data_IF_336949171453
#
_entry.id   IF_336949171453
#
_cell.length_a   1.000
_cell.length_b   1.000
_cell.length_c   1.000
_cell.angle_alpha   90.00
_cell.angle_beta   90.00
_cell.angle_gamma   90.00
#
_symmetry.space_group_name_H-M   'P 1'
#
loop_
_entity.id
_entity.type
_entity.pdbx_description
1 polymer ?
#
# COMPACT_ATOMS: atom_id res chain seq x y z
N UNK A 1 35.32 -27.47 -42.10
CA UNK A 1 35.34 -27.84 -40.99
C UNK A 1 35.13 -26.77 -39.80
N UNK A 2 35.67 -25.46 -40.63
CA UNK A 2 35.07 -23.92 -39.97
C UNK A 2 33.60 -23.68 -39.82
N UNK A 3 32.47 -23.83 -40.53
CA UNK A 3 31.27 -23.82 -40.48
C UNK A 3 30.36 -24.10 -39.19
N UNK A 4 30.84 -25.49 -38.68
CA UNK A 4 30.20 -26.03 -37.71
C UNK A 4 30.73 -25.27 -36.50
N UNK A 5 31.52 -24.59 -36.09
CA UNK A 5 32.38 -23.85 -34.81
C UNK A 5 31.63 -22.12 -34.62
N UNK A 6 31.05 -22.17 -35.83
CA UNK A 6 30.52 -20.81 -35.80
C UNK A 6 29.17 -20.78 -35.48
N UNK A 7 28.73 -21.85 -36.02
CA UNK A 7 27.02 -22.59 -35.17
C UNK A 7 26.89 -22.32 -34.07
N UNK A 8 28.24 -23.75 -33.54
CA UNK A 8 27.93 -23.57 -32.07
C UNK A 8 28.48 -22.41 -31.01
N UNK A 9 29.24 -21.55 -31.46
CA UNK A 9 29.50 -20.40 -31.03
C UNK A 9 28.17 -19.46 -30.80
N UNK A 10 27.58 -19.57 -32.06
CA UNK A 10 26.38 -18.66 -31.74
C UNK A 10 24.75 -19.32 -30.82
N UNK A 11 25.31 -20.32 -30.88
CA UNK A 11 24.51 -20.79 -30.19
C UNK A 11 24.35 -21.14 -28.53
N UNK A 12 25.70 -21.20 -28.36
CA UNK A 12 26.53 -20.79 -26.81
C UNK A 12 25.81 -19.46 -26.69
N UNK A 13 25.86 -18.16 -27.03
CA UNK A 13 25.63 -17.47 -27.45
C UNK A 13 24.23 -16.74 -26.52
N UNK A 14 23.50 -17.41 -27.63
CA UNK A 14 21.95 -17.36 -27.77
C UNK A 14 21.29 -18.45 -26.10
N UNK A 15 22.17 -19.31 -25.68
CA UNK A 15 22.06 -20.00 -24.22
C UNK A 15 22.15 -18.91 -23.44
N UNK A 16 23.12 -18.63 -23.16
CA UNK A 16 23.77 -18.00 -22.19
C UNK A 16 22.93 -16.53 -21.80
N UNK A 17 22.46 -15.98 -23.13
CA UNK A 17 21.49 -14.58 -23.08
C UNK A 17 20.28 -15.20 -23.00
N UNK A 18 19.53 -15.95 -23.01
CA UNK A 18 18.45 -17.14 -22.70
C UNK A 18 18.32 -16.84 -20.87
N UNK A 19 19.40 -17.54 -20.57
CA UNK A 19 19.43 -17.77 -19.10
C UNK A 19 19.74 -16.55 -18.43
N UNK A 20 20.90 -15.46 -18.81
CA UNK A 20 20.88 -14.00 -18.23
C UNK A 20 18.90 -13.51 -18.06
N UNK A 21 18.54 -13.79 -19.06
CA UNK A 21 16.73 -13.04 -18.99
C UNK A 21 15.74 -13.39 -18.13
N UNK A 22 16.27 -15.58 -17.65
CA UNK A 22 15.55 -15.96 -16.54
C UNK A 22 15.86 -15.82 -15.35
N UNK A 23 17.11 -15.06 -15.29
CA UNK A 23 17.89 -14.32 -13.98
C UNK A 23 17.39 -13.53 -13.31
N UNK A 24 16.41 -12.45 -14.13
CA UNK A 24 15.71 -11.59 -13.62
C UNK A 24 15.28 -11.22 -12.62
N UNK A 25 15.17 -11.04 -11.36
CA UNK A 25 14.01 -11.12 -10.26
C UNK A 25 12.91 -10.60 -11.04
N UNK A 26 11.85 -11.19 -10.54
CA UNK A 26 10.53 -10.51 -10.66
C UNK A 26 10.35 -9.55 -9.93
N UNK A 27 9.66 -8.20 -10.28
CA UNK A 27 9.04 -7.54 -9.68
C UNK A 27 8.11 -7.44 -9.25
N UNK A 28 8.09 -7.62 -7.73
CA UNK A 28 6.78 -8.22 -7.21
C UNK A 28 6.10 -6.92 -7.21
N UNK A 29 5.18 -6.42 -8.30
CA UNK A 29 3.76 -5.71 -8.18
C UNK A 29 3.26 -6.20 -7.34
N UNK A 30 3.16 -5.70 -5.60
CA UNK A 30 2.36 -5.75 -4.53
C UNK A 30 2.17 -4.75 -4.06
N UNK A 31 1.83 -3.38 -5.03
CA UNK A 31 1.73 -2.44 -4.22
C UNK A 31 0.34 -2.13 -3.91
N UNK A 32 -0.69 -3.05 -4.62
CA UNK A 32 -2.15 -3.17 -3.82
C UNK A 32 -2.90 -4.20 -2.95
N UNK A 33 -1.90 -4.69 -2.72
CA UNK A 33 -2.51 -5.85 -1.36
C UNK A 33 -1.67 -5.20 0.20
N UNK A 34 -1.93 -4.19 0.38
CA UNK A 34 -1.52 -3.62 1.85
C UNK A 34 -1.66 -4.75 2.73
N UNK A 35 -1.04 -5.47 3.45
CA UNK A 35 -1.03 -6.90 4.43
C UNK A 35 -0.02 -6.83 5.38
N UNK A 36 -0.37 -6.51 6.45
CA UNK A 36 0.16 -6.76 7.59
C UNK A 36 0.03 -7.51 8.68
N UNK A 37 1.01 -7.82 9.61
CA UNK A 37 0.67 -8.75 11.18
C UNK A 37 0.98 -8.13 12.12
N UNK A 38 -0.19 -7.78 12.96
CA UNK A 38 -0.07 -6.94 13.77
C UNK A 38 0.21 -7.71 15.57
N UNK A 39 0.80 -7.67 16.57
CA UNK A 39 0.37 -8.49 17.55
C UNK A 39 -0.27 -6.94 18.81
N UNK A 40 -0.79 -7.24 19.50
CA UNK A 40 -1.58 -6.64 20.68
C UNK A 40 -1.58 -7.26 21.39
N UNK A 41 -0.98 -6.55 22.74
CA UNK A 41 -0.58 -7.35 24.04
C UNK A 41 -1.61 -7.11 25.01
N UNK A 42 -2.65 -6.07 24.44
CA UNK A 42 -3.59 -6.02 25.32
C UNK A 42 -5.22 -6.17 24.45
N UNK A 43 -6.58 -5.55 25.17
CA UNK A 43 -7.74 -5.89 24.30
C UNK A 43 -7.68 -4.81 23.61
N UNK A 44 -8.17 -4.25 22.22
CA UNK A 44 -8.12 -3.19 21.65
C UNK A 44 -9.52 -2.86 20.96
N UNK A 45 -10.05 -2.03 21.38
CA UNK A 45 -11.07 -1.77 20.88
C UNK A 45 -11.49 -0.93 19.11
N UNK A 46 -11.91 -1.42 18.25
CA UNK A 46 -11.77 -1.79 16.75
C UNK A 46 -13.14 -0.90 16.33
N UNK A 47 -13.77 -0.06 15.12
CA UNK A 47 -14.62 0.16 14.80
C UNK A 47 -15.01 -0.42 13.58
N UNK A 48 -16.30 -0.81 12.72
CA UNK A 48 -16.51 -1.43 11.94
C UNK A 48 -17.36 -2.49 11.67
N UNK A 49 -17.49 -3.25 10.84
CA UNK A 49 -18.59 -4.18 10.57
C UNK A 49 -18.39 -5.58 11.23
N UNK A 50 -18.63 -6.27 12.42
CA UNK A 50 -17.93 -7.24 13.17
C UNK A 50 -17.86 -7.46 15.00
N UNK A 51 -16.87 -7.80 14.81
CA UNK A 51 -16.14 -7.21 16.05
C UNK A 51 -15.80 -6.15 16.60
N UNK A 52 -16.08 -5.19 17.98
CA UNK A 52 -15.91 -4.36 18.54
C UNK A 52 -14.89 -4.22 19.31
N UNK A 53 -14.55 -5.24 19.73
CA UNK A 53 -13.37 -5.43 20.93
C UNK A 53 -12.60 -6.81 20.41
N UNK A 54 -11.11 -6.77 20.35
CA UNK A 54 -10.18 -8.00 19.62
C UNK A 54 -9.66 -7.65 20.86
N UNK A 55 -9.47 -8.96 21.30
CA UNK A 55 -8.65 -9.63 22.12
C UNK A 55 -7.24 -9.51 22.47
N UNK A 56 -6.53 -9.70 23.30
CA UNK A 56 -4.67 -9.86 22.81
C UNK A 56 -4.72 -10.33 22.32
N UNK A 57 -4.04 -10.57 20.90
CA UNK A 57 -3.48 -11.53 19.99
C UNK A 57 -2.60 -11.29 18.34
N UNK A 58 -2.71 -11.76 18.13
CA UNK A 58 -2.31 -11.35 16.73
C UNK A 58 -2.67 -11.69 15.54
N UNK A 59 -2.74 -10.62 14.65
CA UNK A 59 -4.17 -10.45 13.45
C UNK A 59 -3.41 -9.79 12.65
N UNK A 60 -4.37 -10.16 11.25
CA UNK A 60 -4.02 -9.79 10.01
C UNK A 60 -4.65 -8.61 9.68
N UNK A 61 -4.02 -7.37 9.21
CA UNK A 61 -4.71 -6.12 8.45
C UNK A 61 -4.41 -6.04 7.11
N UNK A 62 -5.57 -6.56 6.43
CA UNK A 62 -5.48 -6.19 4.92
C UNK A 62 -6.30 -5.43 4.51
N UNK A 63 -5.72 -4.40 3.87
CA UNK A 63 -6.98 -3.58 2.49
C UNK A 63 -7.84 -4.43 2.04
N UNK A 64 -8.68 -4.34 1.97
CA UNK A 64 -9.73 -5.00 1.10
C UNK A 64 -10.33 -3.92 -0.25
N UNK A 65 -10.15 -5.05 -1.46
CA UNK A 65 -10.09 -4.12 -2.82
C UNK A 65 -9.91 -2.85 -2.69
N UNK A 66 -8.58 -2.95 -4.22
CA UNK A 66 -8.25 -1.41 -4.14
C UNK A 66 -9.25 -0.79 -5.27
N UNK A 67 -10.04 -1.26 -5.78
CA UNK A 67 -11.41 -0.62 -7.26
C UNK A 67 -12.00 0.18 -6.05
N UNK A 68 -12.49 0.19 -5.17
CA UNK A 68 -13.16 0.94 -4.10
C UNK A 68 -13.00 2.50 -4.25
N UNK A 69 -13.34 3.37 -4.05
CA UNK A 69 -12.91 4.83 -4.37
C UNK A 69 -12.58 5.25 -2.41
N UNK A 70 -12.72 3.91 -1.45
CA UNK A 70 -12.66 4.10 -0.37
C UNK A 70 -12.04 2.55 0.42
N UNK A 71 -11.15 2.94 1.44
CA UNK A 71 -10.22 2.53 1.75
C UNK A 71 -11.07 0.99 3.06
N UNK A 72 -11.18 0.21 2.32
CA UNK A 72 -11.85 -0.80 3.21
C UNK A 72 -10.82 -1.75 3.93
N UNK A 73 -10.66 -1.49 5.32
CA UNK A 73 -9.73 -2.61 5.91
C UNK A 73 -10.68 -3.92 6.26
N UNK A 74 -10.27 -5.09 6.56
CA UNK A 74 -10.13 -6.07 6.97
C UNK A 74 -9.31 -6.55 8.21
N UNK A 75 -10.04 -7.29 9.30
CA UNK A 75 -9.09 -7.64 10.54
C UNK A 75 -9.46 -8.88 10.27
N UNK A 76 -8.50 -9.90 10.22
CA UNK A 76 -8.35 -11.46 10.33
C UNK A 76 -7.73 -12.21 11.16
N UNK A 77 -7.77 -13.33 11.48
CA UNK A 77 -7.16 -14.33 12.46
C UNK A 77 -5.65 -14.69 11.36
N UNK A 78 -4.81 -14.79 12.17
CA UNK A 78 -3.24 -15.23 11.65
C UNK A 78 -3.35 -16.47 10.58
N UNK A 79 -4.15 -17.11 10.62
CA UNK A 79 -4.10 -17.62 9.43
C UNK A 79 -5.19 -17.40 7.84
N UNK A 80 -5.44 -16.22 8.63
CA UNK A 80 -6.71 -15.62 7.33
C UNK A 80 -8.12 -16.22 6.95
N UNK A 81 -7.95 -17.40 7.85
CA UNK A 81 -9.29 -18.22 7.73
C UNK A 81 -10.59 -17.61 8.38
N UNK A 82 -10.50 -16.35 9.39
CA UNK A 82 -11.93 -16.19 10.34
C UNK A 82 -11.41 -14.32 9.96
N UNK A 83 -12.71 -13.51 9.47
CA UNK A 83 -12.63 -12.23 9.62
C UNK A 83 -13.47 -11.85 10.87
N UNK A 84 -12.67 -11.08 11.58
CA UNK A 84 -13.21 -10.38 12.23
C UNK A 84 -14.18 -9.38 12.95
N UNK A 85 -13.80 -8.53 11.62
CA UNK A 85 -14.58 -6.85 11.44
C UNK A 85 -13.70 -6.40 10.44
N UNK A 86 -14.76 -6.12 9.31
CA UNK A 86 -14.42 -4.74 8.74
C UNK A 86 -14.48 -3.50 8.44
N UNK A 87 -13.82 -2.57 8.04
CA UNK A 87 -13.54 -1.25 8.59
C UNK A 87 -13.54 -0.41 7.78
N UNK A 88 -14.39 0.33 8.03
CA UNK A 88 -14.37 2.24 6.44
C UNK A 88 -13.39 2.83 7.36
N UNK A 89 -12.23 3.08 6.65
CA UNK A 89 -11.07 4.05 6.73
C UNK A 89 -11.21 5.52 5.79
N UNK A 90 -10.71 6.42 6.05
CA UNK A 90 -10.16 7.32 5.17
C UNK A 90 -8.70 7.99 5.51
N UNK A 91 -8.33 8.23 3.45
CA UNK A 91 -6.63 8.37 3.71
C UNK A 91 -6.25 9.62 5.10
N UNK A 92 -5.04 8.83 5.87
CA UNK A 92 -4.37 9.53 6.76
C UNK A 92 -3.12 10.13 6.10
N UNK A 93 -2.94 10.96 6.78
CA UNK A 93 -0.90 11.40 5.87
C UNK A 93 -0.15 11.22 7.45
N UNK A 94 1.24 10.96 7.39
CA UNK A 94 2.32 11.17 8.25
C UNK A 94 3.92 11.77 7.72
N UNK A 95 4.05 12.64 8.15
CA UNK A 95 5.32 13.37 7.71
C UNK A 95 6.90 12.81 7.27
N UNK A 96 6.93 11.57 8.12
CA UNK A 96 7.94 10.55 8.05
C UNK A 96 7.24 9.04 7.78
N UNK A 97 7.64 8.56 6.43
CA UNK A 97 7.79 6.83 6.43
C UNK A 97 8.69 6.19 7.61
N UNK A 98 8.13 5.04 8.06
CA UNK A 98 9.19 4.13 8.59
C UNK A 98 9.05 2.99 8.19
N UNK A 99 10.11 1.93 8.11
CA UNK A 99 10.18 0.67 7.62
C UNK A 99 8.97 -0.16 8.55
N UNK A 100 8.54 -0.15 9.40
CA UNK A 100 7.74 -0.75 10.29
C UNK A 100 6.27 -0.43 10.29
N UNK A 101 5.33 -1.14 10.07
CA UNK A 101 3.95 -0.98 10.07
C UNK A 101 3.83 -0.26 12.27
N UNK A 102 3.39 0.91 11.77
CA UNK A 102 2.58 2.14 12.45
C UNK A 102 1.32 2.06 12.63
N UNK A 103 0.75 1.68 14.26
CA UNK A 103 -0.45 1.75 14.65
C UNK A 103 -0.76 2.71 15.78
N UNK A 104 -1.62 3.98 15.36
CA UNK A 104 -1.84 4.66 16.06
C UNK A 104 -3.24 4.61 16.84
N UNK A 105 -3.66 4.76 18.43
CA UNK A 105 -4.51 4.44 19.32
C UNK A 105 -4.94 5.87 19.44
N UNK A 106 -6.66 6.26 19.62
CA UNK A 106 -6.89 7.35 20.85
C UNK A 106 -6.76 6.85 22.21
N UNK A 107 -6.62 7.39 23.23
CA UNK A 107 -6.54 7.63 24.79
C UNK A 107 -7.54 7.40 25.18
N UNK A 108 -8.05 6.27 25.93
CA UNK A 108 -9.37 6.05 26.90
C UNK A 108 -9.11 6.27 28.08
N UNK A 109 -10.22 6.47 28.90
CA UNK A 109 -10.30 6.15 30.27
C UNK A 109 -9.73 4.74 30.91
N UNK A 110 -9.05 5.05 31.89
CA UNK A 110 -8.01 3.82 32.77
C UNK A 110 -9.30 2.94 32.87
N UNK A 111 -8.54 1.66 32.54
CA UNK A 111 -9.37 0.49 32.63
C UNK A 111 -10.09 0.06 31.34
N UNK A 112 -10.33 0.86 30.06
CA UNK A 112 -11.33 0.69 29.39
C UNK A 112 -10.17 0.43 28.54
N UNK A 113 -10.33 -0.71 27.09
CA UNK A 113 -9.81 -0.67 25.71
C UNK A 113 -9.12 0.17 24.84
N UNK A 114 -8.15 0.55 24.69
CA UNK A 114 -7.62 1.56 23.45
C UNK A 114 -8.48 1.17 22.70
N UNK A 115 -8.58 2.71 21.97
CA UNK A 115 -9.54 2.68 20.03
C UNK A 115 -8.29 3.01 19.37
N UNK A 116 -8.71 1.82 18.43
CA UNK A 116 -7.38 2.31 17.11
C UNK A 116 -7.96 3.66 16.60
N UNK A 117 -6.90 4.54 16.24
CA UNK A 117 -6.99 5.85 15.20
C UNK A 117 -6.57 5.51 13.89
N UNK A 118 -5.62 4.05 13.54
CA UNK A 118 -4.60 4.79 12.58
C UNK A 118 -3.89 4.01 11.78
N UNK A 119 -3.63 3.44 10.50
CA UNK A 119 -3.03 2.45 10.23
C UNK A 119 -1.60 2.91 9.16
N UNK A 120 -0.64 2.41 9.88
CA UNK A 120 0.18 3.04 8.40
C UNK A 120 1.05 1.67 7.92
N UNK A 121 0.51 1.52 6.86
CA UNK A 121 1.75 0.32 5.95
C UNK A 121 3.25 0.73 6.42
N UNK A 122 3.94 -0.28 6.36
CA UNK A 122 5.76 -0.11 6.51
C UNK A 122 6.15 0.99 4.94
N UNK A 123 7.29 1.66 4.64
CA UNK A 123 8.16 2.62 4.06
C UNK A 123 6.48 3.28 3.35
N UNK A 124 5.35 3.46 4.12
CA UNK A 124 4.52 4.58 3.36
C UNK A 124 3.91 5.75 4.20
N UNK A 125 4.29 6.71 3.54
CA UNK A 125 3.65 8.12 4.32
C UNK A 125 1.95 8.30 4.74
N UNK A 126 1.17 7.62 3.78
CA UNK A 126 -0.03 7.59 3.80
C UNK A 126 -0.45 6.45 4.27
N UNK A 127 -1.53 6.24 5.41
CA UNK A 127 -1.87 5.38 6.09
C UNK A 127 -3.78 5.51 6.27
N UNK A 128 -4.48 4.60 6.97
CA UNK A 128 -5.70 4.33 7.08
C UNK A 128 -6.43 4.99 8.63
N UNK A 129 -7.00 5.76 8.10
CA UNK A 129 -7.75 6.69 9.65
C UNK A 129 -9.25 5.96 9.77
N UNK A 130 -9.48 4.81 10.57
CA UNK A 130 -10.46 4.42 10.89
C UNK A 130 -11.86 5.14 11.18
N UNK A 131 -13.02 4.78 10.64
CA UNK A 131 -14.44 5.72 11.13
C UNK A 131 -15.02 5.06 11.88
N UNK A 132 -15.59 5.55 12.93
CA UNK A 132 -16.27 5.35 13.92
C UNK A 132 -17.86 5.15 13.78
N UNK A 133 -18.60 4.57 14.43
CA UNK A 133 -20.01 4.85 14.49
C UNK A 133 -20.09 6.11 15.07
N UNK A 134 -20.92 7.12 14.84
CA UNK A 134 -21.37 8.34 15.36
C UNK A 134 -21.14 8.36 16.90
N UNK A 135 -22.54 8.04 17.82
CA UNK A 135 -22.28 7.48 18.97
C UNK A 135 -20.74 7.27 19.73
N UNK A 136 -19.85 6.54 19.25
CA UNK A 136 -18.39 6.21 20.11
C UNK A 136 -17.14 7.14 19.59
N UNK A 137 -18.00 7.81 18.22
CA UNK A 137 -16.76 9.11 17.74
C UNK A 137 -17.32 10.32 18.70
N UNK A 138 -18.46 10.73 19.00
CA UNK A 138 -18.45 11.69 20.12
C UNK A 138 -17.70 11.21 21.49
N UNK A 139 -17.92 10.02 22.04
CA UNK A 139 -17.24 9.54 23.05
C UNK A 139 -15.67 10.16 23.12
N UNK A 140 -14.83 9.58 22.03
CA UNK A 140 -13.35 9.72 21.34
C UNK A 140 -13.70 11.08 21.48
N UNK A 141 -14.48 11.79 20.77
CA UNK A 141 -13.79 13.40 20.44
C UNK A 141 -13.83 13.88 21.57
N UNK A 142 -14.61 13.78 22.71
CA UNK A 142 -14.52 14.42 24.10
C UNK A 142 -13.32 14.07 24.73
N UNK A 143 -13.12 12.90 24.81
CA UNK A 143 -11.49 12.35 25.85
C UNK A 143 -10.72 12.88 25.09
N UNK A 144 -10.04 13.35 23.81
CA UNK A 144 -9.11 13.22 23.03
C UNK A 144 -9.09 14.59 22.84
N UNK A 145 -10.12 15.26 22.94
CA UNK A 145 -10.25 16.63 22.40
C UNK A 145 -10.03 16.96 20.66
N UNK A 146 -9.95 15.99 19.85
CA UNK A 146 -9.61 16.13 18.56
C UNK A 146 -10.76 15.29 18.19
N UNK A 147 -10.88 16.02 16.64
CA UNK A 147 -11.94 15.07 15.61
C UNK A 147 -11.92 14.20 15.11
N UNK A 148 -13.20 13.33 15.21
CA UNK A 148 -13.43 11.72 14.87
C UNK A 148 -13.99 11.90 13.93
N UNK A 149 -13.09 10.79 12.48
CA UNK A 149 -14.11 10.54 11.49
C UNK A 149 -15.58 9.85 12.11
N UNK A 150 -16.30 9.40 11.42
CA UNK A 150 -17.62 9.04 11.72
C UNK A 150 -18.36 8.76 10.59
N UNK A 151 -19.56 7.42 11.25
CA UNK A 151 -20.65 7.73 10.41
C UNK A 151 -21.86 7.45 11.41
N UNK A 152 -23.11 8.07 10.59
CA UNK A 152 -24.16 8.08 11.51
C UNK A 152 -24.62 6.41 11.36
N UNK A 153 -24.92 5.69 10.97
CA UNK A 153 -24.72 4.25 11.44
C UNK A 153 -23.78 3.37 9.85
N UNK A 154 -23.58 2.66 11.20
CA UNK A 154 -22.93 0.93 10.35
C UNK A 154 -23.71 0.46 9.68
N UNK A 155 -23.38 -0.37 8.49
CA UNK A 155 -24.28 -1.00 7.71
C UNK A 155 -24.48 -2.05 7.69
N UNK A 156 -25.27 -3.01 8.17
CA UNK A 156 -25.34 -4.65 8.24
C UNK A 156 -23.90 -5.63 7.91
N UNK A 157 -24.38 -5.48 6.68
CA UNK A 157 -23.52 -5.59 5.61
C UNK A 157 -21.89 -5.17 4.88
N UNK A 158 -20.94 -5.76 4.97
CA UNK A 158 -19.39 -5.19 5.17
C UNK A 158 -19.59 -4.21 3.44
N UNK A 159 -20.08 -4.70 2.44
CA UNK A 159 -20.13 -4.91 1.54
C UNK A 159 -20.98 -3.23 1.04
N UNK A 160 -21.81 -2.73 2.08
CA UNK A 160 -22.25 -1.48 1.89
C UNK A 160 -21.16 -0.30 2.38
N UNK A 161 -20.64 -0.29 3.05
CA UNK A 161 -19.46 0.13 3.84
C UNK A 161 -18.69 1.37 3.25
N UNK A 162 -18.77 0.99 1.43
CA UNK A 162 -17.82 1.91 0.31
C UNK A 162 -19.05 2.94 0.24
N UNK A 163 -20.47 2.71 0.56
CA UNK A 163 -21.42 4.09 0.02
C UNK A 163 -21.92 4.80 1.18
N UNK A 164 -21.24 4.19 2.52
CA UNK A 164 -22.02 5.29 3.70
C UNK A 164 -21.01 7.22 3.90
N UNK A 165 -22.07 7.38 4.00
CA UNK A 165 -21.17 8.42 3.75
C UNK A 165 -20.47 9.06 5.45
N UNK A 166 -19.09 9.84 4.82
CA UNK A 166 -18.04 10.07 6.48
C UNK A 166 -18.18 11.75 6.87
N UNK A 167 -18.39 11.60 7.59
CA UNK A 167 -18.74 13.20 8.53
C UNK A 167 -17.05 13.33 9.46
N UNK A 168 -17.15 14.24 9.93
CA UNK A 168 -16.27 14.11 11.60
C UNK A 168 -17.39 15.03 12.09
N UNK A 169 -16.86 13.91 13.82
CA UNK A 169 -17.60 14.52 14.86
C UNK A 169 -15.96 15.61 15.79
N UNK A 170 -16.60 16.82 16.07
CA UNK A 170 -15.78 17.62 16.68
C UNK A 170 -15.66 17.25 18.68
N UNK A 171 -15.09 17.71 18.66
CA UNK A 171 -15.33 17.99 20.51
C UNK A 171 -16.49 18.28 21.12
N UNK A 172 -17.01 19.10 20.62
CA UNK A 172 -18.45 20.18 20.80
C UNK A 172 -19.65 18.74 20.96
N UNK A 173 -19.68 17.81 19.83
CA UNK A 173 -20.12 16.94 19.44
C UNK A 173 -21.07 17.23 17.93
N UNK A 174 -20.35 18.47 17.60
CA UNK A 174 -21.06 18.72 16.65
C UNK A 174 -20.77 18.07 15.23
N UNK A 175 -21.10 17.76 13.98
CA UNK A 175 -20.96 17.00 12.79
C UNK A 175 -20.56 17.68 11.80
N UNK A 176 -19.07 17.56 11.18
CA UNK A 176 -18.90 18.44 10.00
C UNK A 176 -18.61 17.64 8.77
N UNK A 177 -18.05 18.47 7.78
CA UNK A 177 -17.94 17.84 6.66
C UNK A 177 -15.91 17.29 7.01
N UNK A 178 -15.73 16.23 6.64
CA UNK A 178 -14.57 15.33 6.83
C UNK A 178 -13.61 16.32 6.42
N UNK A 179 -13.80 17.12 5.49
CA UNK A 179 -12.75 17.88 4.70
C UNK A 179 -12.02 19.76 5.31
N UNK A 180 -12.96 20.00 6.41
CA UNK A 180 -12.92 20.75 7.47
C UNK A 180 -12.39 19.98 8.44
N UNK A 181 -12.50 18.51 8.94
CA UNK A 181 -11.99 18.01 10.30
C UNK A 181 -10.31 17.68 10.11
N UNK A 182 -10.33 17.41 8.82
CA UNK A 182 -8.87 16.79 8.48
C UNK A 182 -8.09 17.67 7.32
N UNK A 183 -7.24 17.85 8.30
CA UNK A 183 -5.62 18.77 7.85
C UNK A 183 -5.21 17.78 6.64
N UNK A 184 -5.63 18.88 5.36
CA UNK A 184 -5.15 18.72 4.22
C UNK A 184 -3.59 18.48 4.22
N UNK A 185 -2.77 17.10 3.92
CA UNK A 185 -1.32 17.09 3.38
C UNK A 185 -0.70 18.88 3.39
N UNK A 186 0.18 18.85 4.01
CA UNK A 186 1.24 19.71 3.60
C UNK A 186 0.91 19.70 2.19
N UNK A 187 0.46 20.81 0.97
CA UNK A 187 0.86 21.22 0.15
C UNK A 187 1.90 20.99 -0.28
N UNK A 188 2.95 20.48 -0.90
CA UNK A 188 4.26 20.02 -1.50
C UNK A 188 4.29 21.53 -2.34
N UNK A 189 4.95 22.63 -1.30
CA UNK A 189 5.70 23.52 -2.16
C UNK A 189 6.19 23.33 -3.32
N UNK A 190 5.61 23.63 -4.53
CA UNK A 190 6.30 22.94 -5.93
C UNK A 190 7.86 23.86 -5.69
N UNK A 191 8.35 24.49 -4.58
CA UNK A 191 9.41 25.63 -4.66
C UNK A 191 9.99 25.71 -3.95
N UNK A 192 10.52 23.73 -3.67
CA UNK A 192 11.43 23.05 -3.21
C UNK A 192 12.54 22.58 -4.26
N UNK A 193 13.35 23.38 -4.69
CA UNK A 193 14.87 23.06 -5.43
C UNK A 193 14.74 21.38 -5.91
N UNK A 194 14.34 21.67 -6.82
CA UNK A 194 14.41 20.51 -7.76
C UNK A 194 15.86 19.49 -7.40
N UNK A 195 15.32 18.81 -6.75
CA UNK A 195 16.55 17.90 -6.23
C UNK A 195 16.46 17.30 -8.13
N UNK A 196 17.55 16.85 -8.50
CA UNK A 196 17.62 15.97 -9.86
C UNK A 196 16.64 14.57 -9.58
N UNK A 197 15.51 14.79 -10.27
CA UNK A 197 14.54 13.25 -10.44
C UNK A 197 16.03 12.12 -10.02
N UNK A 198 15.68 11.36 -9.05
CA UNK A 198 16.63 9.83 -9.44
C UNK A 198 16.34 9.61 -10.72
N UNK A 199 17.21 9.33 -11.11
CA UNK A 199 17.26 8.15 -13.10
C UNK A 199 16.85 6.94 -12.49
N UNK A 200 15.53 7.03 -12.75
CA UNK A 200 14.42 6.32 -12.44
C UNK A 200 14.81 5.41 -14.11
N UNK A 201 14.94 6.21 -14.57
CA UNK A 201 15.47 5.66 -16.23
C UNK A 201 16.22 4.32 -16.86
N UNK A 202 16.06 3.25 -15.91
CA UNK A 202 16.82 2.20 -16.10
C UNK A 202 17.15 2.19 -17.21
N UNK A 203 18.74 1.50 -17.35
CA UNK A 203 19.11 2.09 -18.59
C UNK A 203 19.62 0.34 -19.44
N UNK A 204 18.78 0.02 -19.33
CA UNK A 204 18.21 -1.34 -19.35
C UNK A 204 17.22 -1.26 -21.23
N UNK A 205 16.59 -0.24 -21.58
CA UNK A 205 16.70 0.40 -23.09
C UNK A 205 17.43 0.47 -23.93
N UNK A 206 18.55 1.73 -23.02
CA UNK A 206 19.96 1.35 -23.86
C UNK A 206 20.92 0.16 -23.98
N UNK A 207 21.02 -0.31 -22.82
CA UNK A 207 21.28 -1.71 -23.12
C UNK A 207 20.73 -2.57 -24.63
N UNK A 208 19.45 -2.90 -24.17
CA UNK A 208 18.60 -3.67 -25.27
C UNK A 208 19.26 -2.86 -26.87
N UNK A 209 19.08 -1.17 -27.04
CA UNK A 209 19.27 -0.82 -28.17
C UNK A 209 21.10 -1.23 -28.34
N UNK A 210 21.95 -0.97 -28.13
CA UNK A 210 22.78 -1.18 -28.03
C UNK A 210 23.46 -3.16 -28.34
N UNK A 211 22.50 -4.01 -28.05
CA UNK A 211 22.36 -5.26 -28.68
C UNK A 211 21.97 -5.76 -29.68
N UNK A 212 20.77 -4.61 -30.07
CA UNK A 212 19.93 -5.09 -31.51
C UNK A 212 20.98 -4.66 -32.77
N UNK A 213 21.65 -3.06 -31.75
CA UNK A 213 22.58 -2.65 -33.35
C UNK A 213 23.57 -3.47 -33.25
N UNK A 214 24.28 -4.13 -32.35
CA UNK A 214 25.63 -5.26 -32.49
C UNK A 214 25.32 -6.68 -32.76
N UNK A 215 23.33 -6.99 -33.12
CA UNK A 215 22.85 -8.16 -33.89
C UNK A 215 23.07 -7.83 -35.43
N UNK A 216 22.52 -6.57 -35.56
CA UNK A 216 22.27 -6.17 -36.81
C UNK A 216 23.57 -6.16 -37.35
N UNK A 217 24.59 -5.72 -36.91
CA UNK A 217 25.87 -4.86 -37.57
C UNK A 217 26.36 -6.42 -37.46
N UNK A 218 26.08 -7.52 -36.63
CA UNK A 218 27.19 -8.65 -36.94
C UNK A 218 26.25 -9.56 -38.04
N UNK A 219 25.10 -9.62 -38.61
CA UNK A 219 24.69 -10.12 -39.50
C UNK A 219 24.61 -9.40 -40.91
N UNK A 220 24.50 -8.16 -40.72
CA UNK A 220 25.13 -7.65 -41.78
C UNK A 220 26.51 -7.93 -42.65
N UNK A 221 27.22 -7.98 -41.75
CA UNK A 221 29.58 -8.06 -41.84
C UNK A 221 28.83 -9.51 -42.35
N UNK A 222 28.25 -10.77 -41.79
CA UNK A 222 28.29 -12.14 -42.28
C UNK A 222 27.52 -12.62 -43.63
N UNK A 223 26.57 -11.43 -43.58
CA UNK A 223 25.92 -11.24 -45.09
C UNK A 223 26.71 -10.92 -46.52
N UNK A 224 27.20 -9.84 -45.85
CA UNK A 224 28.58 -8.70 -46.74
C UNK A 224 29.65 -10.07 -46.89
N UNK A 225 30.19 -10.65 -46.35
CA UNK A 225 31.10 -11.60 -46.86
C UNK A 225 30.98 -13.00 -47.63
N UNK A 226 29.75 -13.66 -47.03
CA UNK A 226 28.85 -14.31 -48.29
C UNK A 226 29.18 -14.14 -49.67
N UNK A 227 28.99 -12.82 -49.86
CA UNK A 227 28.72 -12.04 -51.76
C UNK A 227 30.06 -11.87 -51.80
N UNK A 228 31.25 -11.83 -51.17
CA UNK A 228 32.29 -11.39 -51.78
C UNK A 228 33.34 -12.96 -51.89
N UNK A 229 33.18 -13.92 -51.45
CA UNK A 229 33.22 -15.30 -51.61
C UNK A 229 33.03 -16.09 -53.00
#
# INVERSE_FOLDING_TARGET
MKQIDRFKIVAVSFCLFLAALASLPSAKADEWNKKTTVTFSAPVEVPGVGAQTLPAGTYIFKLADSLADRNIVQISSEDGTHVFTTILAIPNYRLKSTDKTVMTFRERAEGQPEAIRAWFYPGAQWGQEFVYPKEKAIELAKLTNEPVPAVTELPTEPAALKDVPVEAVTPAGEEVPIAQAVEAPPAETAAATAEPMPKTASEIPLLALIGMLSLGAGIGIWAFSKRTA
#
